data_IF_057107854686
#
_entry.id   IF_057107854686
#
_cell.length_a   1.000
_cell.length_b   1.000
_cell.length_c   1.000
_cell.angle_alpha   90.00
_cell.angle_beta   90.00
_cell.angle_gamma   90.00
#
_symmetry.space_group_name_H-M   'P 1'
#
loop_
_entity.id
_entity.type
_entity.pdbx_description
1 polymer ?
#
# COMPACT_ATOMS: atom_id res chain seq x y z
N UNK A 1 -10.93 -13.57 -0.83
CA UNK A 1 -11.58 -12.46 0.23
C UNK A 1 -11.76 -13.29 1.34
N UNK A 2 -11.42 -12.75 2.26
CA UNK A 2 -11.56 -13.23 3.73
C UNK A 2 -12.76 -12.56 4.74
N UNK A 3 -13.93 -12.93 5.36
CA UNK A 3 -14.88 -12.02 5.92
C UNK A 3 -14.03 -12.00 7.55
N UNK A 4 -14.47 -10.37 8.12
CA UNK A 4 -13.95 -10.41 9.48
C UNK A 4 -14.61 -9.69 10.35
N UNK A 5 -15.22 -9.68 11.07
CA UNK A 5 -16.15 -8.69 11.79
C UNK A 5 -15.31 -8.22 13.63
N UNK A 6 -15.34 -6.66 13.68
CA UNK A 6 -15.09 -6.33 15.08
C UNK A 6 -15.73 -5.12 15.27
N UNK A 7 -15.31 -4.69 16.12
CA UNK A 7 -16.23 -3.38 17.07
C UNK A 7 -15.96 -2.06 16.93
N UNK A 8 -14.87 -2.04 15.69
CA UNK A 8 -14.54 -0.54 15.29
C UNK A 8 -14.74 -0.30 13.97
N UNK A 9 -14.77 -1.65 12.60
CA UNK A 9 -14.93 -1.41 11.79
C UNK A 9 -16.10 -2.14 11.28
N UNK A 10 -16.46 -3.16 11.84
CA UNK A 10 -17.66 -3.91 12.04
C UNK A 10 -17.24 -5.13 11.10
N UNK A 11 -18.78 -5.41 10.14
CA UNK A 11 -17.90 -6.36 8.94
C UNK A 11 -17.67 -5.96 7.66
N UNK A 12 -16.12 -6.35 7.63
CA UNK A 12 -15.34 -6.18 6.30
C UNK A 12 -14.81 -7.57 5.49
N UNK A 13 -14.62 -7.04 4.48
CA UNK A 13 -14.25 -8.52 3.40
C UNK A 13 -12.39 -7.81 3.27
N UNK A 14 -11.59 -9.00 3.08
CA UNK A 14 -10.05 -8.30 3.40
C UNK A 14 -9.84 -9.47 2.29
N UNK A 15 -8.24 -9.22 1.47
CA UNK A 15 -8.00 -9.88 0.95
C UNK A 15 -6.14 -9.02 1.11
N UNK A 16 -5.54 -10.27 1.30
CA UNK A 16 -3.65 -9.72 0.70
C UNK A 16 -3.86 -10.29 0.04
N UNK A 17 -1.94 -9.65 -0.94
CA UNK A 17 -1.48 -10.44 -1.86
C UNK A 17 -0.28 -10.25 -1.57
N UNK A 18 0.88 -10.84 -2.05
CA UNK A 18 2.34 -9.93 -2.61
C UNK A 18 2.12 -9.78 -3.77
N UNK A 19 2.96 -8.57 -4.04
CA UNK A 19 3.25 -8.03 -5.52
C UNK A 19 4.76 -7.53 -5.64
N UNK A 20 5.02 -8.27 -6.81
CA UNK A 20 6.37 -8.04 -7.06
C UNK A 20 6.53 -6.69 -7.86
N UNK A 21 7.77 -6.44 -8.12
CA UNK A 21 8.34 -4.81 -8.61
C UNK A 21 7.69 -4.49 -10.32
N UNK A 22 7.53 -3.98 -10.99
CA UNK A 22 7.56 -3.35 -12.15
C UNK A 22 8.08 -2.18 -12.39
N UNK A 23 9.14 -1.86 -13.88
CA UNK A 23 9.69 -1.14 -13.32
C UNK A 23 8.75 0.03 -14.51
N UNK A 24 8.91 1.43 -13.80
CA UNK A 24 7.82 2.76 -14.23
C UNK A 24 8.48 3.03 -15.76
N UNK A 25 8.27 4.34 -16.15
CA UNK A 25 8.20 4.59 -17.14
C UNK A 25 9.43 5.61 -17.21
N UNK A 26 10.36 6.02 -15.73
CA UNK A 26 11.51 6.49 -15.10
C UNK A 26 12.59 5.53 -15.52
N UNK A 27 12.21 4.16 -15.19
CA UNK A 27 13.57 3.23 -15.03
C UNK A 27 13.31 2.73 -13.63
N UNK A 28 12.55 3.34 -12.32
CA UNK A 28 12.19 3.13 -11.12
C UNK A 28 11.53 1.64 -11.14
N UNK A 29 11.92 0.46 -10.27
CA UNK A 29 11.18 -0.53 -9.56
C UNK A 29 10.13 -0.08 -8.80
N UNK A 30 8.79 -0.80 -8.71
CA UNK A 30 7.91 -0.25 -8.04
C UNK A 30 6.66 -0.91 -7.75
N UNK A 31 5.88 -1.47 -6.82
CA UNK A 31 4.96 -2.06 -6.50
C UNK A 31 4.03 -2.53 -7.62
N UNK A 32 3.95 -3.71 -8.38
CA UNK A 32 2.71 -3.81 -9.81
C UNK A 32 1.57 -4.85 -9.22
N UNK A 33 0.79 -3.74 -9.12
CA UNK A 33 -0.47 -4.04 -8.47
C UNK A 33 -1.89 -3.04 -9.70
N UNK A 34 -3.36 -4.15 -9.18
CA UNK A 34 -3.60 -2.95 -9.98
C UNK A 34 -4.52 -2.89 -8.79
N UNK A 35 -5.76 -1.77 -8.69
CA UNK A 35 -6.83 -0.96 -7.86
C UNK A 35 -7.96 -1.51 -7.91
N UNK A 36 -8.29 -2.25 -7.06
CA UNK A 36 -9.76 -2.99 -6.06
C UNK A 36 -10.49 -1.93 -6.33
N UNK A 37 -10.53 -0.73 -5.39
CA UNK A 37 -11.41 0.38 -5.33
C UNK A 37 -11.77 0.75 -6.02
N UNK A 38 -13.48 0.81 -6.53
CA UNK A 38 -14.16 1.14 -7.64
C UNK A 38 -14.01 2.77 -7.53
N UNK A 39 -14.28 3.31 -8.39
CA UNK A 39 -13.90 4.92 -8.92
C UNK A 39 -12.23 5.03 -8.40
N UNK A 40 -10.83 4.69 -8.43
CA UNK A 40 -10.15 4.89 -8.24
C UNK A 40 -9.18 6.00 -9.32
N UNK A 41 -8.28 6.76 -8.98
CA UNK A 41 -8.01 7.76 -9.91
C UNK A 41 -6.49 7.38 -9.86
N UNK A 42 -5.86 7.69 -10.97
CA UNK A 42 -4.34 7.82 -11.16
C UNK A 42 -3.39 8.05 -9.81
N UNK A 43 -4.09 9.72 -9.48
CA UNK A 43 -3.32 10.08 -7.78
C UNK A 43 -2.90 8.90 -7.08
N UNK A 44 -4.73 8.14 -6.80
CA UNK A 44 -4.53 7.27 -5.74
C UNK A 44 -3.15 5.98 -6.22
N UNK A 45 -2.98 5.65 -7.00
CA UNK A 45 -2.10 4.44 -7.66
C UNK A 45 -0.66 5.14 -7.31
N UNK A 46 -0.56 6.39 -8.22
CA UNK A 46 1.15 6.97 -7.72
C UNK A 46 1.17 7.18 -6.43
N UNK A 47 0.36 7.67 -5.28
CA UNK A 47 0.35 7.52 -3.93
C UNK A 47 0.96 6.19 -3.13
N UNK A 48 -0.09 5.17 -3.70
CA UNK A 48 0.07 3.55 -3.40
C UNK A 48 1.77 2.76 -3.62
N UNK A 49 2.27 3.43 -4.69
CA UNK A 49 3.20 3.06 -5.53
C UNK A 49 4.49 3.67 -4.65
N UNK A 50 4.23 4.90 -3.90
CA UNK A 50 5.55 5.61 -3.25
C UNK A 50 5.75 6.84 -4.44
N UNK A 51 5.01 6.73 -5.69
CA UNK A 51 5.63 7.69 -6.86
C UNK A 51 5.47 9.00 -5.95
N UNK A 52 4.31 9.39 -5.24
CA UNK A 52 4.16 10.59 -4.68
C UNK A 52 4.15 10.67 -3.16
N UNK A 53 3.71 11.70 -2.65
CA UNK A 53 3.07 11.99 -1.07
C UNK A 53 1.99 12.44 -0.82
N UNK A 54 1.00 12.55 -0.30
CA UNK A 54 -0.14 12.82 -0.08
C UNK A 54 -1.08 14.39 -0.84
N UNK A 55 0.24 15.35 -0.87
CA UNK A 55 0.01 16.07 -1.75
C UNK A 55 0.26 16.69 -3.29
N UNK A 56 0.84 15.24 -3.49
CA UNK A 56 1.39 15.23 -4.55
C UNK A 56 2.70 15.50 -4.96
N UNK A 57 3.55 16.00 -4.49
CA UNK A 57 5.08 15.99 -4.42
C UNK A 57 5.68 14.65 -4.84
N UNK A 58 6.88 14.83 -5.62
CA UNK A 58 7.66 13.15 -5.62
C UNK A 58 8.04 12.96 -4.35
N UNK A 59 7.78 11.26 -4.38
CA UNK A 59 8.31 10.60 -3.08
C UNK A 59 9.57 9.85 -3.67
N UNK A 60 10.75 9.78 -3.01
CA UNK A 60 11.21 8.40 -2.97
C UNK A 60 10.91 6.52 -3.36
N UNK A 61 10.22 6.84 -2.24
CA UNK A 61 8.76 5.66 -2.59
C UNK A 61 9.42 4.40 -1.40
N UNK A 62 9.01 3.11 -1.72
CA UNK A 62 9.63 2.51 -1.20
C UNK A 62 11.16 1.37 -1.75
N UNK A 63 11.82 1.35 -0.93
CA UNK A 63 13.11 0.31 -1.04
C UNK A 63 12.68 -0.88 -1.54
N UNK A 64 13.42 -0.83 -2.30
CA UNK A 64 13.79 -2.49 -3.46
C UNK A 64 14.39 -3.16 -2.75
N UNK A 65 13.41 -4.40 -1.49
CA UNK A 65 14.50 -4.96 -1.29
C UNK A 65 14.71 -6.53 -1.91
N UNK A 66 16.05 -6.61 -1.61
CA UNK A 66 16.82 -7.94 -2.31
C UNK A 66 16.27 -9.56 -1.95
N UNK A 67 15.43 -9.95 -2.40
CA UNK A 67 14.60 -11.02 -1.87
C UNK A 67 14.91 -12.37 -2.77
N UNK A 68 15.94 -12.80 -2.49
CA UNK A 68 16.54 -14.07 -3.33
C UNK A 68 15.73 -15.12 -3.19
N UNK A 69 14.26 -15.50 -2.46
CA UNK A 69 13.50 -16.35 -2.59
C UNK A 69 12.33 -16.68 -3.91
N UNK A 70 12.30 -15.44 -4.53
CA UNK A 70 11.70 -15.50 -5.69
C UNK A 70 11.57 -14.36 -6.71
N UNK A 71 13.12 -14.76 -6.42
CA UNK A 71 13.44 -13.44 -7.69
C UNK A 71 13.59 -13.57 -9.46
N UNK A 72 12.60 -15.07 -9.59
CA UNK A 72 11.97 -15.14 -10.99
C UNK A 72 10.67 -14.40 -11.36
N UNK A 73 9.71 -14.41 -10.59
CA UNK A 73 9.02 -13.46 -10.17
C UNK A 73 8.89 -11.70 -10.24
N UNK A 74 10.12 -11.47 -10.38
CA UNK A 74 10.38 -9.92 -10.27
C UNK A 74 11.07 -9.15 -9.29
N UNK A 75 11.80 -7.94 -9.56
CA UNK A 75 12.56 -7.31 -8.38
C UNK A 75 11.66 -7.04 -6.82
N UNK A 76 12.46 -6.57 -5.94
CA UNK A 76 10.82 -6.56 -4.69
C UNK A 76 9.89 -7.24 -4.53
N UNK A 77 9.73 -7.26 -3.24
CA UNK A 77 8.26 -7.90 -2.56
C UNK A 77 7.76 -6.56 -1.34
N UNK A 78 6.28 -6.65 -1.84
CA UNK A 78 5.38 -6.20 -1.22
C UNK A 78 4.26 -6.88 -1.05
N UNK A 79 3.41 -6.44 0.19
CA UNK A 79 1.95 -6.90 0.53
C UNK A 79 0.94 -5.90 0.18
N UNK A 80 0.19 -5.97 -0.48
CA UNK A 80 -1.11 -5.47 -0.95
C UNK A 80 -2.02 -5.69 -0.48
N UNK A 81 -3.11 -5.10 0.76
CA UNK A 81 -3.89 -5.17 0.97
C UNK A 81 -5.25 -4.77 0.52
N UNK A 82 -6.12 -5.24 0.49
CA UNK A 82 -7.90 -4.29 0.77
C UNK A 82 -8.37 -4.82 1.47
N UNK A 83 -9.08 -3.89 1.77
CA UNK A 83 -10.36 -4.20 2.96
C UNK A 83 -12.06 -3.39 2.37
N UNK A 84 -12.71 -4.02 2.83
CA UNK A 84 -14.30 -3.35 2.05
C UNK A 84 -15.23 -3.25 3.24
N UNK A 85 -15.50 -2.93 3.84
CA UNK A 85 -16.69 -2.47 4.52
C UNK A 85 -18.28 -3.21 3.79
N UNK A 86 -18.97 -3.98 4.55
CA UNK A 86 -19.96 -4.90 3.93
C UNK A 86 -21.23 -3.99 4.02
N UNK A 87 -21.40 -3.04 5.20
CA UNK A 87 -22.35 -2.27 5.48
C UNK A 87 -22.32 -0.90 4.72
N UNK A 88 -21.47 -0.15 5.25
CA UNK A 88 -20.90 1.41 4.76
C UNK A 88 -20.22 1.31 3.37
N UNK A 89 -19.61 0.30 2.86
CA UNK A 89 -19.41 0.32 1.45
C UNK A 89 -17.64 0.86 0.92
N UNK A 90 -17.30 1.32 2.95
CA UNK A 90 -15.92 2.08 2.56
C UNK A 90 -15.10 1.49 2.09
N UNK A 91 -13.97 1.45 1.25
CA UNK A 91 -12.46 0.60 1.01
C UNK A 91 -11.56 1.67 1.77
N UNK A 92 -9.97 0.40 2.13
CA UNK A 92 -9.35 0.32 2.55
C UNK A 92 -8.21 0.09 1.39
N UNK A 93 -7.34 0.58 0.97
CA UNK A 93 -6.19 -0.36 -0.06
C UNK A 93 -5.41 0.36 0.23
N UNK A 94 -4.41 -0.55 0.48
CA UNK A 94 -3.09 -0.63 1.05
C UNK A 94 -1.65 -0.62 0.12
N UNK A 95 -0.40 -0.27 0.47
CA UNK A 95 0.94 -0.96 -0.13
C UNK A 95 1.96 -0.66 1.44
N UNK A 96 2.57 -2.04 1.71
CA UNK A 96 3.27 -2.29 2.66
C UNK A 96 4.83 -2.59 2.39
N UNK A 97 5.55 -1.96 2.35
CA UNK A 97 7.37 -2.09 2.08
C UNK A 97 8.18 -1.48 3.63
N UNK A 98 9.25 -1.39 3.09
CA UNK A 98 10.41 -0.71 3.73
C UNK A 98 10.59 1.21 3.07
N UNK A 99 10.34 1.81 3.69
CA UNK A 99 10.78 3.65 2.95
C UNK A 99 12.24 4.07 3.99
N UNK A 100 12.92 5.04 3.82
CA UNK A 100 13.96 5.88 3.84
C UNK A 100 12.80 7.17 4.71
N UNK A 101 12.91 7.60 5.86
CA UNK A 101 13.10 8.26 6.14
C UNK A 101 14.48 8.92 6.99
N UNK A 102 14.49 10.17 6.30
CA UNK A 102 16.24 10.79 6.49
C UNK A 102 16.97 9.62 5.68
N UNK A 103 18.00 9.07 7.10
CA UNK A 103 18.55 8.34 6.85
C UNK A 103 18.78 6.96 7.42
N UNK A 104 17.31 6.91 7.45
CA UNK A 104 16.85 5.47 8.63
C UNK A 104 16.13 4.74 7.90
N UNK A 105 15.65 3.50 7.95
CA UNK A 105 14.90 2.37 6.95
C UNK A 105 13.85 2.33 8.20
N UNK A 106 12.52 2.28 7.94
CA UNK A 106 11.17 2.18 8.49
C UNK A 106 10.92 1.09 7.63
N UNK A 107 9.72 -0.04 8.18
CA UNK A 107 8.80 -0.32 7.93
C UNK A 107 7.24 0.63 8.00
N UNK A 108 7.13 0.67 6.50
CA UNK A 108 5.67 1.54 6.68
C UNK A 108 4.25 0.92 5.76
N UNK A 109 3.61 1.40 5.51
CA UNK A 109 2.23 1.50 4.78
C UNK A 109 1.61 2.57 4.41
N UNK A 110 1.32 2.57 2.74
CA UNK A 110 0.50 3.69 2.29
C UNK A 110 -0.89 3.22 2.02
N UNK A 111 -1.83 4.13 3.22
CA UNK A 111 -3.29 3.85 2.41
C UNK A 111 -3.67 4.56 2.19
N UNK A 112 -4.71 3.58 0.94
CA UNK A 112 -6.11 5.34 0.62
C UNK A 112 -7.08 4.49 1.06
N UNK A 113 -7.87 5.43 1.78
CA UNK A 113 -9.84 5.01 2.08
C UNK A 113 -10.51 5.84 1.43
N UNK A 114 -11.36 5.45 0.79
CA UNK A 114 -12.47 5.71 0.29
C UNK A 114 -13.92 5.22 0.58
N UNK A 115 -14.63 6.77 0.57
CA UNK A 115 -16.16 6.54 0.50
C UNK A 115 -16.68 5.99 -0.58
N UNK A 116 -17.92 5.15 -0.16
CA UNK A 116 -18.97 4.93 -1.71
C UNK A 116 -19.21 6.55 -2.55
N UNK A 117 -19.00 7.50 -1.63
CA UNK A 117 -19.33 8.97 -2.41
C UNK A 117 -17.87 9.66 -3.32
N UNK A 118 -17.21 8.51 -3.46
CA UNK A 118 -15.24 8.78 -3.97
C UNK A 118 -14.83 9.89 -3.47
N UNK A 119 -15.00 10.52 -2.08
CA UNK A 119 -14.36 10.84 -1.47
C UNK A 119 -13.33 9.93 -1.08
N UNK A 120 -12.08 10.58 -0.69
CA UNK A 120 -10.88 10.07 -0.26
C UNK A 120 -9.99 10.34 0.33
N UNK A 121 -8.80 10.22 1.36
CA UNK A 121 -7.63 10.37 2.18
C UNK A 121 -6.41 9.32 2.05
N UNK A 122 -5.81 10.06 1.62
CA UNK A 122 -4.10 9.21 1.88
C UNK A 122 -3.87 9.20 2.98
N UNK A 123 -3.00 8.56 3.73
CA UNK A 123 -2.42 7.80 5.01
C UNK A 123 -1.00 7.54 4.98
N UNK A 124 0.14 7.69 5.28
CA UNK A 124 1.12 6.71 5.63
C UNK A 124 1.21 6.58 7.29
N UNK A 125 1.49 5.32 7.07
CA UNK A 125 2.11 4.61 8.83
C UNK A 125 3.33 4.62 8.70
N UNK A 126 4.27 5.05 9.77
CA UNK A 126 5.69 3.92 9.93
C UNK A 126 5.55 3.48 11.07
N UNK A 127 5.82 2.46 11.38
CA UNK A 127 6.13 1.56 12.02
C UNK A 127 7.81 1.28 13.10
N UNK A 128 7.68 2.24 13.95
CA UNK A 128 9.23 1.80 14.92
C UNK A 128 9.20 0.43 15.55
N UNK A 129 10.59 -0.19 15.54
CA UNK A 129 10.44 -1.33 16.02
C UNK A 129 11.10 -1.34 17.66
N UNK A 130 10.48 -1.19 18.60
CA UNK A 130 11.58 -0.92 19.99
C UNK A 130 11.90 -2.08 20.09
N UNK A 131 12.94 -2.15 19.92
CA UNK A 131 14.48 -3.07 20.89
C UNK A 131 13.58 -3.75 22.18
N UNK A 132 13.44 -4.89 21.63
CA UNK A 132 13.08 -5.61 22.98
C UNK A 132 14.69 -5.89 23.26
N UNK A 133 14.79 -4.92 24.91
CA UNK A 133 15.59 -5.99 25.74
C UNK A 133 15.12 -7.25 26.63
#
# INVERSE_FOLDING_TARGET
MSDHEDYFFGKVQAQSEFVHGVIDAHGIVRPGFELRTDNANAEMKKYLRGETEAEGRKSEGFIVEDWSGMSEEGPGLWVHTFERNVKSGWTAEQIWGFEMFGDSRYFSRRVVVMTTKGQYICGRIVFDFIDSQ
#
